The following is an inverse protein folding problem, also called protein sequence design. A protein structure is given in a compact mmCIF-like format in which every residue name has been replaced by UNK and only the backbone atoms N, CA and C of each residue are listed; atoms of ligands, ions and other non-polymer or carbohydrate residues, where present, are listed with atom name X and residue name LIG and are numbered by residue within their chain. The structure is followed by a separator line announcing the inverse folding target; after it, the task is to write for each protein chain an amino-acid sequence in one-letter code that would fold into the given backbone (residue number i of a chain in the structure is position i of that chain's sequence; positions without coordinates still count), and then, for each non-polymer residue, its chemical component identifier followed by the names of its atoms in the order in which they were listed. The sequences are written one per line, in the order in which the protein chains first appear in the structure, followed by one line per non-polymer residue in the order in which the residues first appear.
data_IF_310544533312
#
_entry.id   IF_310544533312
#
_cell.length_a   1.000
_cell.length_b   1.000
_cell.length_c   1.000
_cell.angle_alpha   90.00
_cell.angle_beta   90.00
_cell.angle_gamma   90.00
#
_symmetry.space_group_name_H-M   'P 1'
#
loop_
_entity.id
_entity.type
_entity.pdbx_description
1 polymer ?
#
# COMPACT_ATOMS: atom_id res chain seq x y z
N UNK A 1 11.27 2.61 2.17
CA UNK A 1 11.13 1.97 3.34
C UNK A 1 10.82 3.00 4.33
N UNK A 2 11.73 3.98 4.63
CA UNK A 2 11.71 4.89 6.03
C UNK A 2 10.36 5.46 6.42
N UNK A 3 10.03 6.29 5.21
CA UNK A 3 8.47 7.01 5.07
C UNK A 3 7.19 6.36 5.90
N UNK A 4 7.12 5.30 5.04
CA UNK A 4 6.12 4.00 5.72
C UNK A 4 6.06 3.81 6.92
N UNK A 5 7.63 3.17 7.17
CA UNK A 5 7.73 2.87 8.26
C UNK A 5 7.27 3.83 9.73
N UNK A 6 8.15 5.50 9.34
CA UNK A 6 7.76 6.62 9.97
C UNK A 6 5.95 6.38 10.77
N UNK A 7 5.41 6.86 9.51
CA UNK A 7 4.07 6.87 9.24
C UNK A 7 3.11 5.34 9.77
N UNK A 8 3.35 4.36 10.09
CA UNK A 8 3.12 3.14 10.62
C UNK A 8 3.45 3.76 12.50
N UNK A 9 4.67 3.66 13.04
CA UNK A 9 5.18 3.86 14.16
C UNK A 9 4.04 5.25 14.57
N UNK A 10 4.16 6.09 14.05
CA UNK A 10 3.41 7.34 14.51
C UNK A 10 1.99 6.76 14.86
N UNK A 11 1.47 5.78 14.18
CA UNK A 11 -0.01 5.10 14.43
C UNK A 11 0.24 4.52 15.50
N UNK A 12 1.24 3.62 15.48
CA UNK A 12 0.98 2.51 16.70
C UNK A 12 1.13 3.54 18.38
N UNK A 13 2.45 4.76 17.74
CA UNK A 13 2.16 5.63 19.01
C UNK A 13 1.17 6.31 19.54
N UNK A 14 0.12 6.29 18.55
CA UNK A 14 -1.31 7.03 18.89
C UNK A 14 -2.49 6.15 19.27
N UNK A 15 -2.24 4.71 19.07
CA UNK A 15 -3.14 3.87 19.51
C UNK A 15 -4.18 3.40 18.47
N UNK A 16 -3.74 3.33 17.49
CA UNK A 16 -4.88 3.98 16.44
C UNK A 16 -4.36 2.34 15.25
N UNK A 17 -5.40 1.28 15.19
CA UNK A 17 -5.85 0.29 14.32
C UNK A 17 -6.78 0.60 12.93
N UNK A 18 -5.73 0.41 11.50
CA UNK A 18 -6.42 0.61 10.65
C UNK A 18 -6.95 -0.90 10.44
N UNK A 19 -7.80 -1.04 9.63
CA UNK A 19 -8.72 -2.29 9.53
C UNK A 19 -7.55 -2.87 8.16
N UNK A 20 -7.46 -3.74 8.20
CA UNK A 20 -6.36 -4.82 7.49
C UNK A 20 -6.69 -5.26 6.04
N UNK A 21 -8.22 -5.37 5.90
CA UNK A 21 -9.67 -5.87 4.73
C UNK A 21 -9.27 -5.42 4.02
N UNK A 22 -8.88 -6.11 2.79
CA UNK A 22 -8.48 -5.40 1.38
C UNK A 22 -10.06 -6.64 0.74
N UNK A 23 -11.04 -5.96 0.08
CA UNK A 23 -12.48 -6.37 -0.39
C UNK A 23 -11.90 -6.62 -2.12
N UNK A 24 -11.22 -6.08 -2.74
CA UNK A 24 -11.11 -6.48 -4.09
C UNK A 24 -9.69 -5.66 -4.71
N UNK A 25 -8.99 -6.50 -5.23
CA UNK A 25 -8.00 -6.10 -6.04
C UNK A 25 -8.07 -6.33 -7.57
N UNK A 26 -8.10 -5.44 -8.26
CA UNK A 26 -7.81 -4.99 -9.47
C UNK A 26 -6.67 -6.36 -10.67
N UNK A 27 -7.57 -6.66 -11.81
CA UNK A 27 -5.64 -6.95 -12.32
C UNK A 27 -4.81 -6.12 -12.38
N UNK A 28 -3.39 -6.29 -12.63
CA UNK A 28 -2.00 -5.56 -11.96
C UNK A 28 -1.95 -5.44 -13.74
N UNK A 29 -1.30 -4.34 -14.23
CA UNK A 29 -0.98 -3.75 -15.48
C UNK A 29 0.54 -2.93 -14.90
N UNK A 30 1.16 -3.25 -16.39
CA UNK A 30 2.33 -2.96 -16.49
C UNK A 30 2.54 -1.75 -17.15
N UNK A 31 2.51 -0.38 -16.34
CA UNK A 31 2.48 0.45 -17.25
C UNK A 31 4.00 1.36 -17.75
N UNK A 32 4.76 1.00 -17.43
CA UNK A 32 6.26 1.08 -17.77
C UNK A 32 7.64 0.01 -17.33
N UNK A 33 8.58 0.12 -17.58
CA UNK A 33 9.91 -0.70 -17.14
C UNK A 33 11.08 1.04 -17.34
N UNK A 34 11.59 1.50 -16.46
CA UNK A 34 12.73 1.99 -16.44
C UNK A 34 13.89 1.48 -15.84
N UNK A 35 14.97 2.00 -16.05
CA UNK A 35 16.28 2.07 -15.67
C UNK A 35 17.06 2.90 -14.29
N UNK A 36 16.57 2.61 -13.30
CA UNK A 36 16.95 3.17 -12.23
C UNK A 36 17.90 2.28 -11.44
N UNK A 37 19.23 3.45 -11.34
CA UNK A 37 20.62 2.64 -10.74
C UNK A 37 21.20 1.41 -11.38
N UNK A 38 21.24 1.69 -12.63
CA UNK A 38 21.50 0.49 -13.58
C UNK A 38 20.07 -0.85 -13.89
N UNK A 39 19.46 -0.84 -12.74
CA UNK A 39 18.64 -2.12 -12.21
C UNK A 39 17.56 -1.53 -13.65
N UNK A 40 16.62 -2.60 -14.16
CA UNK A 40 15.72 -2.77 -14.66
C UNK A 40 14.35 -2.49 -13.43
N UNK A 41 13.46 -1.94 -13.92
CA UNK A 41 12.61 -1.38 -12.89
C UNK A 41 11.03 -1.24 -13.08
N UNK A 42 10.59 -2.61 -13.03
CA UNK A 42 9.00 -2.30 -13.61
C UNK A 42 8.18 -1.71 -12.36
N UNK A 43 7.42 -0.80 -13.86
CA UNK A 43 6.30 0.17 -12.86
C UNK A 43 5.13 -0.72 -13.18
N UNK A 44 4.24 -1.06 -11.85
CA UNK A 44 3.03 -1.53 -12.16
C UNK A 44 1.78 -1.35 -11.25
N UNK A 45 0.69 -0.68 -12.08
CA UNK A 45 -0.64 -0.23 -11.41
C UNK A 45 -1.58 -1.48 -11.16
N UNK A 46 -2.53 -1.13 -10.11
CA UNK A 46 -3.50 -2.06 -9.44
C UNK A 46 -4.52 -1.12 -8.91
N UNK A 47 -5.37 -1.27 -8.88
CA UNK A 47 -6.81 -0.60 -7.89
C UNK A 47 -7.18 -1.82 -6.70
N UNK A 48 -6.95 -1.25 -5.18
CA UNK A 48 -7.62 -1.95 -4.68
C UNK A 48 -8.82 -1.21 -3.70
N UNK A 49 -9.82 -2.04 -3.16
CA UNK A 49 -11.02 -1.74 -2.63
C UNK A 49 -10.50 -1.93 -1.34
N UNK A 50 -10.51 -1.10 -0.59
CA UNK A 50 -10.00 -1.63 1.04
C UNK A 50 -10.97 -0.49 2.30
N UNK A 51 -11.76 -0.94 3.31
CA UNK A 51 -11.93 -0.16 4.06
C UNK A 51 -11.56 0.80 4.85
N UNK A 52 -11.54 2.27 4.59
CA UNK A 52 -10.94 3.57 5.52
C UNK A 52 -11.94 3.41 6.77
N UNK A 53 -11.11 2.07 7.67
CA UNK A 53 -12.16 2.55 9.37
C UNK A 53 -10.82 2.86 10.22
N UNK A 54 -10.26 3.63 10.89
CA UNK A 54 -9.79 3.47 11.84
C UNK A 54 -9.95 3.88 13.17
N UNK A 55 -10.12 2.83 13.96
CA UNK A 55 -9.86 2.65 15.72
C UNK A 55 -8.91 3.06 16.43
N UNK A 56 -9.22 3.52 17.79
CA UNK A 56 -8.60 3.56 18.89
C UNK A 56 -8.59 2.05 19.01
N UNK A 57 -7.20 1.56 19.77
CA UNK A 57 -6.80 0.34 20.28
C UNK A 57 -7.58 0.03 21.63
N UNK A 58 -7.54 1.38 22.45
CA UNK A 58 -7.96 0.99 23.69
C UNK A 58 -9.46 1.00 24.21
N UNK A 59 -10.67 2.16 22.74
CA UNK A 59 -11.97 1.93 23.35
C UNK A 59 -12.59 1.26 22.09
N UNK A 60 -11.78 1.01 21.23
CA UNK A 60 -12.31 -0.19 19.83
C UNK A 60 -13.43 0.73 19.42
N UNK A 61 -13.79 2.61 19.55
CA UNK A 61 -14.41 3.55 18.73
C UNK A 61 -13.67 3.77 17.62
N UNK A 62 -14.18 4.48 16.65
CA UNK A 62 -14.01 4.63 15.06
C UNK A 62 -13.30 6.03 15.38
N UNK A 63 -12.30 6.39 15.10
CA UNK A 63 -11.54 7.61 15.59
C UNK A 63 -11.17 8.64 13.98
N UNK A 64 -11.50 7.64 12.63
CA UNK A 64 -11.44 8.19 11.42
C UNK A 64 -12.29 7.04 10.49
N UNK A 65 -12.99 7.58 9.54
CA UNK A 65 -13.72 7.12 8.59
C UNK A 65 -15.07 6.42 9.05
N UNK A 66 -15.30 5.28 8.73
CA UNK A 66 -16.63 4.54 8.91
C UNK A 66 -16.62 2.99 8.45
N UNK A 67 -17.44 2.02 9.59
CA UNK A 67 -17.02 0.68 9.19
C UNK A 67 -17.70 0.60 7.35
N UNK A 68 -18.29 1.26 6.84
CA UNK A 68 -18.95 1.17 5.59
C UNK A 68 -18.15 2.39 4.75
N UNK A 69 -17.02 2.83 4.68
CA UNK A 69 -16.08 3.89 4.09
C UNK A 69 -15.14 3.06 3.17
N UNK A 70 -15.77 2.63 1.84
CA UNK A 70 -14.98 2.07 1.03
C UNK A 70 -14.03 2.66 -0.01
N UNK A 71 -13.01 2.44 0.04
CA UNK A 71 -12.11 3.33 -1.45
C UNK A 71 -11.36 2.57 -1.90
N UNK A 72 -11.85 2.65 -3.43
CA UNK A 72 -10.47 2.44 -3.89
C UNK A 72 -9.52 3.30 -4.34
N UNK A 73 -8.55 2.31 -4.60
CA UNK A 73 -7.56 3.10 -3.95
C UNK A 73 -5.81 2.61 -5.37
N UNK A 74 -6.32 3.58 -6.01
CA UNK A 74 -4.99 2.96 -7.07
C UNK A 74 -3.71 3.57 -6.68
N UNK A 75 -3.03 2.22 -6.95
CA UNK A 75 -1.38 2.13 -6.77
C UNK A 75 -0.70 1.69 -7.76
N UNK A 76 0.72 2.35 -7.02
CA UNK A 76 2.09 2.32 -8.30
C UNK A 76 2.89 1.78 -7.83
N UNK A 77 3.29 0.91 -7.93
CA UNK A 77 4.44 -0.07 -7.11
C UNK A 77 5.91 0.44 -8.42
N UNK A 78 6.63 0.38 -7.61
CA UNK A 78 8.19 0.40 -8.27
C UNK A 78 8.70 -0.95 -8.23
N UNK A 79 9.15 -1.89 -8.70
CA UNK A 79 9.98 -3.37 -8.86
C UNK A 79 11.55 -3.46 -8.71
N UNK A 80 12.64 -3.32 -7.52
CA UNK A 80 13.43 -4.34 -8.09
C UNK A 80 14.09 -5.16 -7.63
N UNK A 81 14.89 -6.09 -8.69
CA UNK A 81 15.42 -7.05 -8.00
C UNK A 81 16.58 -7.21 -7.06
N UNK A 82 16.35 -7.67 -5.94
CA UNK A 82 17.09 -7.90 -5.12
C UNK A 82 18.15 -8.90 -5.32
N UNK A 83 19.47 -8.73 -5.43
CA UNK A 83 20.51 -9.63 -6.12
C UNK A 83 21.00 -10.17 -4.91
N UNK A 84 20.82 -10.16 -3.34
CA UNK A 84 21.18 -11.13 -2.70
C UNK A 84 20.02 -11.90 -1.98
N UNK A 85 18.79 -12.39 -2.57
CA UNK A 85 17.36 -12.42 -2.62
C UNK A 85 17.91 -13.90 -3.28
N UNK A 86 17.16 -14.77 -2.58
CA UNK A 86 16.97 -16.56 -3.54
C UNK A 86 16.17 -16.11 -4.82
N UNK A 87 15.51 -17.07 -5.25
CA UNK A 87 14.63 -16.70 -6.85
C UNK A 87 12.96 -16.12 -6.50
N UNK A 88 12.62 -17.15 -5.18
CA UNK A 88 11.20 -16.83 -5.33
C UNK A 88 10.82 -15.27 -4.60
N UNK A 89 12.29 -14.70 -3.53
CA UNK A 89 11.72 -13.50 -3.49
C UNK A 89 12.96 -12.52 -4.05
N UNK A 90 12.98 -12.75 -5.32
CA UNK A 90 14.33 -11.80 -6.18
C UNK A 90 13.46 -10.56 -5.80
N UNK A 91 12.39 -10.31 -6.57
CA UNK A 91 11.55 -8.73 -6.90
C UNK A 91 11.24 -8.31 -5.27
N UNK A 92 11.63 -6.76 -5.31
CA UNK A 92 11.15 -5.95 -4.28
C UNK A 92 10.66 -4.52 -4.61
N UNK A 93 9.78 -4.52 -4.10
CA UNK A 93 9.45 -2.90 -3.79
C UNK A 93 10.30 -2.25 -3.69
N UNK A 94 10.98 -0.93 -4.36
CA UNK A 94 11.53 -0.05 -4.04
C UNK A 94 10.76 1.29 -3.60
N UNK A 95 9.84 1.35 -4.38
CA UNK A 95 9.01 2.56 -3.75
C UNK A 95 7.39 2.21 -4.43
N UNK A 96 6.43 2.96 -3.66
CA UNK A 96 4.83 2.79 -3.63
C UNK A 96 4.10 4.04 -3.44
N UNK A 97 3.77 4.85 -4.71
CA UNK A 97 2.82 5.49 -4.98
C UNK A 97 1.57 5.10 -4.76
N UNK A 98 0.36 6.37 -4.22
CA UNK A 98 -1.09 6.41 -4.73
C UNK A 98 -0.63 7.34 -6.25
N UNK A 99 -1.51 6.88 -6.57
CA UNK A 99 -1.84 7.34 -8.11
C UNK A 99 -3.19 8.53 -8.21
N UNK A 100 -3.75 8.03 -7.45
CA UNK A 100 -5.54 8.17 -7.00
C UNK A 100 -6.54 7.57 -6.12
N UNK A 101 -7.16 8.36 -5.10
CA UNK A 101 -8.20 7.63 -3.95
C UNK A 101 -9.55 8.08 -4.90
N UNK A 102 -10.11 7.11 -4.73
CA UNK A 102 -11.57 7.60 -5.07
C UNK A 102 -12.67 6.81 -3.78
N UNK A 103 -13.70 7.58 -3.21
CA UNK A 103 -14.55 7.17 -1.86
C UNK A 103 -15.38 6.25 -2.95
N UNK A 104 -16.24 5.09 -2.93
CA UNK A 104 -16.74 4.16 -3.75
C UNK A 104 -18.53 4.48 -2.90
N UNK A 105 -18.23 4.10 -1.37
CA UNK A 105 -19.33 3.97 -0.68
C UNK A 105 -19.44 5.11 0.66
#
# INVERSE_FOLDING_TARGET
YAQLNALCMEREARQMVMDPRILHMSDMELEAVRIIGGLPTPVISFELHQLHCIRSSLTHAVVEGSEDDIRAVHYLFALQPNEEAESEHKWQVTEMAVRGMLQVY
#
